data_IF_772715914511
#
_entry.id   IF_772715914511
#
_cell.length_a   1.000
_cell.length_b   1.000
_cell.length_c   1.000
_cell.angle_alpha   90.00
_cell.angle_beta   90.00
_cell.angle_gamma   90.00
#
_symmetry.space_group_name_H-M   'P 1'
#
loop_
_entity.id
_entity.type
_entity.pdbx_description
1 polymer ?
#
# COMPACT_ATOMS: atom_id res chain seq x y z
N UNK A 1 4.90 -15.33 -19.51
CA UNK A 1 3.26 -15.13 -18.47
C UNK A 1 2.24 -14.75 -19.12
N UNK A 2 1.45 -13.72 -19.88
CA UNK A 2 0.34 -13.29 -20.75
C UNK A 2 0.21 -14.38 -21.02
N UNK A 3 0.73 -15.16 -21.89
CA UNK A 3 0.10 -16.50 -22.96
C UNK A 3 -0.40 -17.60 -21.91
N UNK A 4 0.14 -17.55 -20.76
CA UNK A 4 -0.28 -18.79 -20.05
C UNK A 4 -1.96 -18.29 -19.24
N UNK A 5 -1.58 -17.10 -18.55
CA UNK A 5 -3.16 -16.33 -18.39
C UNK A 5 -4.14 -16.34 -18.83
N UNK A 6 -3.94 -16.27 -20.61
CA UNK A 6 -4.75 -16.13 -21.88
C UNK A 6 -5.24 -17.47 -22.40
N UNK A 7 -4.13 -18.39 -21.93
CA UNK A 7 -4.21 -19.81 -22.02
C UNK A 7 -5.59 -20.71 -20.93
N UNK A 8 -5.14 -20.19 -19.89
CA UNK A 8 -6.07 -20.47 -18.76
C UNK A 8 -7.36 -20.23 -18.58
N UNK A 9 -7.79 -18.99 -19.34
CA UNK A 9 -8.95 -18.22 -19.91
C UNK A 9 -9.34 -19.18 -20.51
N UNK A 10 -8.90 -19.48 -21.94
CA UNK A 10 -9.39 -20.54 -22.77
C UNK A 10 -9.75 -21.39 -22.73
N UNK A 11 -9.06 -22.29 -22.22
CA UNK A 11 -9.62 -23.35 -21.51
C UNK A 11 -10.24 -23.70 -20.18
N UNK A 12 -10.73 -22.34 -19.74
CA UNK A 12 -11.25 -22.43 -18.16
C UNK A 12 -11.35 -23.22 -17.09
N UNK A 13 -9.80 -23.32 -17.32
CA UNK A 13 -9.23 -23.31 -15.96
C UNK A 13 -9.60 -22.70 -14.78
N UNK A 14 -9.16 -21.32 -15.46
CA UNK A 14 -9.19 -19.77 -14.65
C UNK A 14 -8.10 -20.07 -13.33
N UNK A 15 -7.05 -20.40 -13.52
CA UNK A 15 -5.50 -20.49 -13.19
C UNK A 15 -4.40 -20.95 -13.75
N UNK A 16 -3.68 -20.11 -13.52
CA UNK A 16 -2.18 -20.52 -13.95
C UNK A 16 -1.13 -20.24 -12.45
N UNK A 17 -0.70 -21.06 -12.94
CA UNK A 17 0.83 -21.38 -12.44
C UNK A 17 1.87 -20.82 -13.08
N UNK A 18 2.89 -19.84 -12.35
CA UNK A 18 3.85 -19.35 -12.78
C UNK A 18 4.86 -19.73 -12.33
N UNK A 19 6.33 -20.17 -12.46
CA UNK A 19 7.53 -20.59 -11.69
C UNK A 19 8.55 -20.12 -12.71
N UNK A 20 9.72 -19.84 -11.51
CA UNK A 20 11.02 -19.10 -11.67
C UNK A 20 11.00 -17.84 -12.11
N UNK A 21 12.57 -17.45 -13.08
CA UNK A 21 12.61 -15.90 -13.14
C UNK A 21 11.53 -15.35 -14.31
N UNK A 22 11.10 -13.70 -14.19
CA UNK A 22 10.62 -13.29 -15.21
C UNK A 22 11.01 -11.55 -14.89
N UNK A 23 11.55 -10.83 -16.40
CA UNK A 23 11.76 -9.67 -16.19
C UNK A 23 10.34 -8.90 -16.64
N UNK A 24 9.43 -7.83 -16.50
CA UNK A 24 8.69 -7.62 -16.63
C UNK A 24 8.62 -6.33 -17.20
N UNK A 25 8.12 -5.95 -18.15
CA UNK A 25 8.31 -4.37 -18.59
C UNK A 25 7.13 -3.45 -19.47
N UNK A 26 5.72 -4.04 -19.13
CA UNK A 26 4.32 -3.82 -19.04
C UNK A 26 3.44 -4.43 -18.07
N UNK A 27 2.70 -3.70 -17.67
CA UNK A 27 1.52 -4.16 -16.77
C UNK A 27 1.17 -5.52 -17.25
N UNK A 28 0.54 -6.79 -16.31
CA UNK A 28 0.16 -7.86 -16.87
C UNK A 28 -1.41 -7.51 -16.16
N UNK A 29 -2.00 -7.59 -17.01
CA UNK A 29 -3.89 -7.25 -16.57
C UNK A 29 -4.34 -8.93 -15.86
N UNK A 30 -4.81 -9.10 -14.70
CA UNK A 30 -5.66 -10.40 -14.43
C UNK A 30 -7.36 -9.55 -14.80
N UNK A 31 -7.58 -10.99 -15.11
CA UNK A 31 -9.28 -10.76 -15.50
C UNK A 31 -9.86 -11.94 -14.66
N UNK A 32 -11.17 -10.98 -14.61
CA UNK A 32 -12.07 -11.79 -13.34
C UNK A 32 -12.22 -13.15 -13.36
N UNK A 33 -12.55 -13.45 -12.29
CA UNK A 33 -12.49 -15.06 -11.73
C UNK A 33 -11.06 -16.22 -11.99
N UNK A 34 -10.00 -15.02 -11.31
CA UNK A 34 -9.02 -15.64 -11.95
C UNK A 34 -7.75 -15.83 -10.64
N UNK A 35 -7.04 -16.85 -10.57
CA UNK A 35 -5.93 -17.16 -9.78
C UNK A 35 -4.68 -16.85 -10.74
N UNK A 36 -3.42 -16.42 -9.91
CA UNK A 36 -2.07 -16.60 -10.48
C UNK A 36 -1.81 -16.94 -9.46
N UNK A 37 -0.86 -18.01 -9.32
CA UNK A 37 -0.12 -18.70 -8.21
C UNK A 37 1.39 -18.36 -8.93
N UNK A 38 2.47 -17.73 -8.01
CA UNK A 38 3.01 -17.64 -7.87
C UNK A 38 4.11 -18.50 -7.38
N UNK A 39 5.17 -19.77 -7.99
CA UNK A 39 5.31 -20.90 -7.36
C UNK A 39 6.93 -21.00 -7.41
N UNK A 40 7.79 -20.21 -6.45
CA UNK A 40 9.21 -20.75 -6.82
C UNK A 40 9.63 -19.12 -7.90
N UNK A 41 8.66 -18.63 -7.99
CA UNK A 41 8.69 -16.97 -8.92
C UNK A 41 9.60 -16.04 -8.12
N UNK A 42 10.27 -15.37 -9.08
CA UNK A 42 10.73 -14.28 -8.95
C UNK A 42 10.12 -13.32 -9.87
N UNK A 43 9.43 -12.34 -9.64
CA UNK A 43 8.78 -11.07 -11.31
C UNK A 43 9.56 -9.93 -10.74
N UNK A 44 10.70 -9.41 -11.99
CA UNK A 44 11.02 -8.24 -11.48
C UNK A 44 10.90 -6.92 -13.13
N UNK A 45 10.68 -6.11 -12.11
CA UNK A 45 10.44 -4.70 -12.87
C UNK A 45 11.64 -4.55 -13.95
N UNK A 46 11.46 -4.48 -14.93
CA UNK A 46 12.66 -4.47 -15.79
C UNK A 46 13.36 -2.71 -15.64
N UNK A 47 14.35 -2.35 -15.70
CA UNK A 47 14.91 -1.31 -15.30
C UNK A 47 14.85 -0.11 -16.30
N UNK A 48 14.68 1.08 -16.19
CA UNK A 48 13.59 2.18 -16.84
C UNK A 48 12.81 1.87 -17.17
N UNK A 49 11.89 0.72 -17.11
CA UNK A 49 10.44 0.65 -17.21
C UNK A 49 9.71 1.26 -16.65
N UNK A 50 8.61 2.62 -16.92
CA UNK A 50 7.90 3.01 -15.96
C UNK A 50 6.14 2.29 -15.82
N UNK A 51 5.93 1.34 -15.31
CA UNK A 51 4.74 0.87 -15.36
C UNK A 51 4.26 -0.16 -14.19
N UNK A 52 2.73 -0.20 -13.64
CA UNK A 52 2.31 -1.08 -12.94
C UNK A 52 2.98 -2.73 -13.09
N UNK A 53 3.38 -3.51 -12.07
CA UNK A 53 3.61 -5.08 -12.59
C UNK A 53 2.57 -5.65 -12.20
N UNK A 54 1.53 -5.55 -11.71
CA UNK A 54 0.08 -5.87 -12.27
C UNK A 54 -1.46 -5.11 -11.76
N UNK A 55 -2.25 -5.51 -13.08
CA UNK A 55 -3.69 -4.64 -12.52
C UNK A 55 -4.59 -5.55 -13.35
N UNK A 56 -5.70 -5.26 -12.66
CA UNK A 56 -7.20 -6.07 -13.18
C UNK A 56 -7.31 -5.64 -14.20
N UNK A 57 -8.59 -6.38 -15.30
CA UNK A 57 -8.55 -6.14 -16.69
C UNK A 57 -9.76 -4.94 -16.96
N UNK A 58 -10.13 -4.18 -16.56
CA UNK A 58 -10.77 -2.92 -16.23
C UNK A 58 -10.53 -1.65 -16.03
N UNK A 59 -8.87 -1.79 -15.20
CA UNK A 59 -8.02 -0.80 -14.80
C UNK A 59 -7.77 0.03 -16.14
N UNK A 60 -8.21 1.52 -15.92
CA UNK A 60 -7.50 2.46 -16.46
C UNK A 60 -8.29 2.89 -17.52
N UNK A 61 -9.88 1.91 -17.57
CA UNK A 61 -10.83 2.04 -19.03
C UNK A 61 -12.17 2.86 -18.33
N UNK A 62 -12.55 3.16 -19.45
CA UNK A 62 -14.18 4.15 -19.28
C UNK A 62 -15.39 2.70 -18.67
N UNK A 63 -14.90 1.72 -18.48
CA UNK A 63 -16.16 1.16 -17.94
C UNK A 63 -14.92 0.74 -16.65
N UNK A 64 -14.07 0.51 -15.83
CA UNK A 64 -14.05 0.73 -15.17
C UNK A 64 -13.72 1.13 -13.74
N UNK A 65 -15.02 2.51 -14.33
CA UNK A 65 -15.20 3.23 -13.39
C UNK A 65 -16.45 3.64 -13.50
N UNK A 66 -16.77 2.63 -14.08
CA UNK A 66 -18.13 2.42 -13.32
C UNK A 66 -18.56 0.78 -12.73
N UNK A 67 -20.09 0.65 -12.24
CA UNK A 67 -20.35 -0.49 -11.40
C UNK A 67 -20.59 -1.36 -12.32
N UNK A 68 -20.57 -1.14 -13.54
CA UNK A 68 -21.01 -2.44 -14.54
C UNK A 68 -19.28 -2.68 -15.24
N UNK A 69 -18.15 -1.94 -14.94
CA UNK A 69 -17.13 -2.98 -15.36
C UNK A 69 -15.95 -3.25 -13.45
N UNK A 70 -17.19 -3.46 -12.54
CA UNK A 70 -16.64 -4.85 -11.40
C UNK A 70 -15.79 -5.31 -11.74
N UNK A 71 -14.75 -5.65 -11.85
CA UNK A 71 -13.86 -6.91 -12.26
C UNK A 71 -14.10 -7.84 -10.54
N UNK A 72 -13.84 -9.03 -10.66
CA UNK A 72 -14.23 -9.62 -9.98
C UNK A 72 -13.28 -11.46 -8.92
N UNK A 73 -13.81 -11.14 -8.42
CA UNK A 73 -12.74 -12.26 -7.76
C UNK A 73 -11.29 -12.69 -8.22
N UNK A 74 -10.17 -11.82 -8.26
CA UNK A 74 -9.39 -12.00 -8.51
C UNK A 74 -8.01 -12.83 -7.21
N UNK A 75 -7.45 -13.37 -7.47
CA UNK A 75 -6.69 -14.04 -6.78
C UNK A 75 -4.63 -13.93 -6.81
N UNK A 76 -4.03 -13.02 -6.29
CA UNK A 76 -2.57 -13.36 -6.84
C UNK A 76 -1.74 -14.41 -5.24
N UNK A 77 -1.62 -15.41 -5.28
CA UNK A 77 -0.82 -16.47 -4.31
C UNK A 77 0.25 -16.46 -4.31
N UNK A 78 0.57 -16.17 -4.03
CA UNK A 78 2.69 -16.81 -3.52
C UNK A 78 2.29 -18.39 -3.11
N UNK A 79 3.20 -19.06 -3.71
CA UNK A 79 3.76 -20.47 -2.98
C UNK A 79 5.06 -20.97 -3.00
N UNK A 80 5.80 -20.90 -1.88
CA UNK A 80 7.51 -21.12 -1.65
C UNK A 80 8.08 -19.80 -1.57
N UNK A 81 9.04 -19.64 -2.37
CA UNK A 81 9.58 -18.30 -2.73
C UNK A 81 8.81 -17.41 -3.69
N UNK A 82 7.58 -17.04 -3.60
CA UNK A 82 7.10 -16.01 -4.55
C UNK A 82 7.64 -14.50 -4.26
N UNK A 83 7.98 -13.95 -5.49
CA UNK A 83 8.61 -12.30 -4.83
C UNK A 83 8.19 -11.70 -6.15
N UNK A 84 7.76 -10.04 -5.62
CA UNK A 84 7.69 -8.96 -6.51
C UNK A 84 9.11 -7.66 -6.42
N UNK A 85 9.22 -7.56 -7.11
CA UNK A 85 10.73 -6.86 -7.48
C UNK A 85 10.53 -5.85 -8.31
N UNK A 86 10.27 -4.62 -7.64
CA UNK A 86 9.92 -3.18 -8.62
C UNK A 86 11.34 -2.85 -9.40
N UNK A 87 12.42 -3.67 -8.92
CA UNK A 87 13.65 -3.29 -9.92
C UNK A 87 14.49 -2.37 -9.10
N UNK A 88 15.90 -2.31 -9.90
CA UNK A 88 16.71 -0.47 -9.28
C UNK A 88 16.74 0.54 -9.79
N UNK A 89 16.24 1.20 -11.36
CA UNK A 89 15.87 1.95 -11.75
C UNK A 89 14.63 2.40 -12.97
N UNK A 90 13.47 2.68 -12.42
CA UNK A 90 12.32 3.53 -13.34
C UNK A 90 12.20 4.52 -14.34
N UNK A 91 13.39 5.46 -13.77
CA UNK A 91 13.18 6.73 -14.27
C UNK A 91 12.43 8.47 -13.71
N UNK A 92 12.10 7.76 -13.00
CA UNK A 92 11.08 8.21 -11.73
C UNK A 92 12.18 8.94 -10.51
N UNK A 93 12.24 10.15 -9.78
CA UNK A 93 12.72 10.55 -8.74
C UNK A 93 11.72 11.77 -8.18
N UNK A 94 12.38 12.01 -7.12
CA UNK A 94 11.67 13.30 -6.04
C UNK A 94 11.74 14.71 -7.05
N UNK A 95 11.98 14.39 -8.00
CA UNK A 95 12.66 15.68 -8.85
C UNK A 95 11.55 15.81 -10.21
N UNK A 96 11.69 14.53 -10.71
CA UNK A 96 10.38 14.72 -11.99
C UNK A 96 9.24 13.60 -11.85
N UNK A 97 9.15 13.34 -10.75
CA UNK A 97 7.88 12.93 -10.84
C UNK A 97 6.57 14.15 -10.68
N UNK A 98 5.26 13.61 -11.17
CA UNK A 98 4.04 14.79 -10.44
C UNK A 98 2.72 13.87 -9.96
N UNK A 99 2.68 14.43 -8.79
CA UNK A 99 1.29 13.63 -8.22
C UNK A 99 0.36 13.88 -8.76
N UNK A 100 0.09 15.32 -9.62
CA UNK A 100 -1.32 15.46 -9.97
C UNK A 100 -0.57 15.96 -11.57
N UNK A 101 0.36 15.28 -12.45
CA UNK A 101 0.77 15.82 -14.01
C UNK A 101 0.98 14.67 -14.53
N UNK A 102 2.09 14.46 -15.76
CA UNK A 102 2.98 13.54 -16.32
C UNK A 102 4.21 13.51 -15.75
N UNK A 103 5.14 12.44 -15.63
CA UNK A 103 4.38 11.07 -15.16
C UNK A 103 3.49 11.41 -13.96
N UNK A 104 1.86 10.19 -14.13
CA UNK A 104 1.28 9.68 -13.20
C UNK A 104 1.96 9.00 -12.09
N UNK A 105 2.25 8.96 -10.96
CA UNK A 105 3.26 8.47 -9.98
C UNK A 105 2.42 7.06 -9.81
N UNK A 106 1.26 6.99 -9.55
CA UNK A 106 0.12 5.80 -9.81
C UNK A 106 0.42 4.55 -11.14
N UNK A 107 1.23 5.01 -11.90
CA UNK A 107 1.61 4.06 -12.89
C UNK A 107 2.98 3.52 -12.27
N UNK A 108 3.42 3.13 -11.26
CA UNK A 108 5.18 2.69 -10.70
C UNK A 108 4.39 1.57 -9.48
N UNK A 109 3.31 0.99 -9.24
CA UNK A 109 3.20 0.11 -7.96
C UNK A 109 3.80 -1.43 -8.62
N UNK A 110 3.56 -2.28 -7.55
CA UNK A 110 4.04 -3.76 -7.91
C UNK A 110 2.40 -4.24 -8.03
N UNK A 111 1.52 -3.86 -7.01
CA UNK A 111 0.13 -4.08 -7.90
C UNK A 111 -0.69 -2.89 -7.62
N UNK A 112 -1.71 -2.48 -8.36
CA UNK A 112 -2.79 -1.73 -8.60
C UNK A 112 -4.29 -1.83 -8.62
N UNK A 113 -5.22 -2.22 -7.91
CA UNK A 113 -6.28 -2.82 -7.94
C UNK A 113 -7.54 -1.52 -8.31
N UNK A 114 -8.13 -1.55 -8.76
CA UNK A 114 -9.32 -0.61 -8.67
C UNK A 114 -10.62 -1.33 -9.64
N UNK A 115 -12.11 -0.63 -8.70
CA UNK A 115 -12.90 -1.52 -9.04
C UNK A 115 -12.91 -3.05 -9.05
N UNK A 116 -12.71 -3.60 -7.86
CA UNK A 116 -12.73 -5.35 -7.68
C UNK A 116 -13.43 -5.21 -6.24
N UNK A 117 -14.08 -6.63 -6.69
CA UNK A 117 -15.45 -7.34 -6.03
C UNK A 117 -14.80 -8.46 -5.30
N UNK A 118 -14.36 -8.78 -4.58
CA UNK A 118 -13.84 -10.08 -4.44
C UNK A 118 -11.97 -10.43 -4.65
N UNK A 119 -11.22 -9.99 -3.81
CA UNK A 119 -9.57 -10.53 -4.30
C UNK A 119 -9.23 -11.01 -2.80
N UNK A 120 -8.08 -11.85 -3.30
CA UNK A 120 -6.82 -12.35 -2.66
C UNK A 120 -5.44 -11.84 -2.85
N UNK A 121 -4.61 -11.79 -2.17
CA UNK A 121 -3.30 -10.86 -2.22
C UNK A 121 -2.31 -11.74 -1.00
N UNK A 122 -1.78 -13.25 -1.34
CA UNK A 122 -1.15 -13.51 -0.35
C UNK A 122 0.40 -14.33 -0.51
N UNK A 123 0.99 -14.44 0.93
CA UNK A 123 2.03 -15.44 0.65
C UNK A 123 3.32 -14.90 -0.22
N UNK A 124 3.47 -13.70 -0.23
CA UNK A 124 4.35 -13.00 -1.57
C UNK A 124 4.98 -12.05 -0.34
N UNK A 125 6.76 -12.10 -1.30
CA UNK A 125 7.77 -10.97 -0.93
C UNK A 125 7.70 -9.96 -1.73
N UNK A 126 7.57 -8.75 -1.55
CA UNK A 126 7.80 -7.60 -1.98
C UNK A 126 8.84 -6.82 -1.44
N UNK A 127 9.72 -6.54 -2.74
CA UNK A 127 11.08 -5.96 -2.65
C UNK A 127 11.34 -4.79 -4.06
N UNK A 128 12.10 -3.88 -3.22
CA UNK A 128 12.62 -2.59 -4.23
C UNK A 128 11.39 -1.47 -4.46
N UNK A 129 10.47 -1.89 -3.83
CA UNK A 129 8.99 -1.07 -4.54
C UNK A 129 9.37 0.18 -4.53
N UNK A 130 8.83 1.07 -5.59
CA UNK A 130 8.84 2.42 -5.94
C UNK A 130 7.63 3.37 -5.48
N UNK A 131 7.47 3.85 -4.68
CA UNK A 131 6.08 4.16 -4.57
C UNK A 131 5.23 3.40 -3.66
N UNK A 132 3.72 3.41 -4.01
CA UNK A 132 2.92 2.27 -3.27
C UNK A 132 3.17 1.16 -3.97
N UNK A 133 3.58 -0.17 -2.76
CA UNK A 133 3.89 -1.64 -4.00
C UNK A 133 2.66 -2.37 -3.68
N UNK A 134 1.42 -2.04 -3.22
CA UNK A 134 -0.10 -2.88 -3.06
C UNK A 134 -1.00 -1.62 -3.03
N UNK A 135 -1.79 -1.34 -4.15
CA UNK A 135 -2.46 -0.63 -3.79
C UNK A 135 -4.11 -0.49 -4.56
N UNK A 136 -4.76 -0.17 -3.46
CA UNK A 136 -6.61 -0.49 -4.03
C UNK A 136 -7.54 0.67 -4.12
N UNK A 137 -8.20 0.36 -4.57
CA UNK A 137 -9.21 1.55 -5.14
C UNK A 137 -10.30 1.09 -5.45
N UNK A 138 -11.71 1.38 -4.47
CA UNK A 138 -12.58 1.22 -4.51
C UNK A 138 -12.93 -0.91 -5.16
N UNK A 139 -11.75 -0.98 -4.06
CA UNK A 139 -11.99 -2.57 -3.93
C UNK A 139 -12.31 -3.13 -2.75
N UNK A 140 -13.56 -4.16 -2.69
CA UNK A 140 -14.44 -4.63 -1.74
C UNK A 140 -14.04 -6.04 -1.50
N UNK A 141 -14.45 -6.65 -0.49
CA UNK A 141 -14.61 -8.22 -0.11
C UNK A 141 -13.26 -8.66 -0.36
N UNK A 142 -11.93 -8.33 0.26
CA UNK A 142 -10.63 -8.50 -0.07
C UNK A 142 -9.97 -8.73 1.17
N UNK A 143 -8.66 -10.04 0.67
CA UNK A 143 -7.99 -10.22 1.96
C UNK A 143 -6.96 -10.11 1.42
N UNK A 144 -6.00 -9.37 2.13
CA UNK A 144 -4.23 -9.02 2.21
C UNK A 144 -3.50 -10.08 3.24
N UNK A 145 -2.41 -10.75 3.28
CA UNK A 145 -2.21 -11.35 4.03
C UNK A 145 -1.04 -12.34 3.97
N UNK A 146 -0.25 -12.85 5.08
CA UNK A 146 1.56 -13.07 4.75
C UNK A 146 2.36 -12.27 3.96
N UNK A 147 2.38 -11.24 3.48
CA UNK A 147 3.32 -10.52 2.84
C UNK A 147 4.63 -9.78 3.88
N UNK A 148 5.62 -10.12 3.09
CA UNK A 148 6.86 -9.65 3.88
C UNK A 148 7.29 -8.53 2.57
N UNK A 149 8.19 -7.26 3.04
CA UNK A 149 8.34 -6.03 2.75
C UNK A 149 9.98 -5.92 3.02
N UNK A 150 10.73 -5.30 2.09
CA UNK A 150 11.87 -4.46 1.78
C UNK A 150 12.16 -3.58 0.97
N UNK A 151 11.70 -2.65 1.11
CA UNK A 151 12.21 -1.04 0.43
C UNK A 151 13.13 -1.06 0.17
N UNK A 152 13.62 0.23 -0.86
CA UNK A 152 14.85 -0.20 -1.31
C UNK A 152 15.76 1.18 -0.29
N UNK A 153 16.75 1.04 0.18
CA UNK A 153 17.06 2.20 0.82
C UNK A 153 18.20 2.23 0.07
N UNK A 154 19.34 2.05 -1.48
CA UNK A 154 19.68 2.21 -2.16
C UNK A 154 18.98 2.60 -3.02
N UNK A 155 19.25 3.79 -3.65
CA UNK A 155 18.79 4.21 -5.07
C UNK A 155 20.13 3.94 -6.02
N UNK A 156 20.15 3.28 -7.91
CA UNK A 156 21.03 3.58 -8.47
C UNK A 156 20.65 4.23 -9.63
N UNK A 157 21.18 5.45 -10.01
CA UNK A 157 20.82 5.49 -11.21
C UNK A 157 21.25 5.61 -12.53
N UNK A 158 20.99 5.95 -13.76
CA UNK A 158 20.76 5.03 -14.88
C UNK A 158 22.81 5.27 -15.33
N UNK A 159 23.46 5.82 -14.52
CA UNK A 159 24.80 5.63 -14.88
C UNK A 159 25.59 4.80 -13.99
N UNK A 160 25.26 3.78 -13.53
CA UNK A 160 24.92 2.85 -12.16
C UNK A 160 25.94 3.64 -10.87
N UNK A 161 25.64 5.17 -10.43
CA UNK A 161 26.13 5.62 -9.39
C UNK A 161 24.92 4.83 -8.20
N UNK A 162 25.51 4.97 -7.01
CA UNK A 162 25.03 4.20 -5.87
C UNK A 162 25.10 5.25 -4.88
N UNK A 163 23.93 5.06 -4.62
CA UNK A 163 23.48 6.65 -3.08
C UNK A 163 22.90 5.62 -2.10
N UNK A 164 23.37 5.56 -0.73
CA UNK A 164 22.55 5.15 0.21
C UNK A 164 21.90 5.92 1.15
N UNK A 165 20.84 5.03 1.70
CA UNK A 165 20.28 5.93 2.96
C UNK A 165 19.21 6.97 2.29
N UNK A 166 18.16 6.50 3.34
CA UNK A 166 16.78 7.54 3.36
C UNK A 166 17.05 9.03 3.50
N UNK A 167 18.48 9.32 4.18
CA UNK A 167 18.38 10.84 4.71
C UNK A 167 19.68 11.36 3.74
N UNK A 168 20.19 10.60 2.68
CA UNK A 168 21.07 11.63 2.05
C UNK A 168 20.13 11.70 0.75
N UNK A 169 20.93 13.41 0.68
CA UNK A 169 19.54 14.19 -0.44
C UNK A 169 19.47 13.47 -1.75
N UNK A 170 20.65 13.06 -2.35
CA UNK A 170 20.96 12.48 -4.11
C UNK A 170 19.92 11.32 -4.08
N UNK A 171 19.65 10.47 -2.70
CA UNK A 171 18.62 9.42 -3.08
C UNK A 171 17.37 9.85 -3.73
N UNK A 172 16.47 10.80 -3.03
CA UNK A 172 15.23 11.84 -4.00
C UNK A 172 15.85 12.24 -5.25
N UNK A 173 16.54 12.11 -5.61
CA UNK A 173 16.95 12.72 -6.94
C UNK A 173 17.43 11.47 -8.24
N UNK A 174 16.90 10.58 -7.40
CA UNK A 174 17.14 9.16 -8.35
C UNK A 174 16.16 8.57 -8.27
N UNK A 175 15.15 8.08 -7.03
CA UNK A 175 14.26 6.99 -6.65
C UNK A 175 12.98 8.09 -6.02
N UNK A 176 12.09 7.59 -6.14
CA UNK A 176 10.90 8.45 -5.75
C UNK A 176 10.68 7.45 -4.49
N UNK A 177 10.77 8.59 -3.07
CA UNK A 177 10.89 7.94 -1.54
C UNK A 177 9.10 7.83 -2.01
N UNK A 178 8.32 7.26 -0.59
CA UNK A 178 7.20 7.17 -0.53
C UNK A 178 6.91 5.65 -0.73
N UNK A 179 8.26 4.72 -0.48
CA UNK A 179 7.86 3.71 -0.77
C UNK A 179 6.88 2.67 0.56
N UNK A 180 5.55 3.17 0.25
CA UNK A 180 4.73 2.49 1.01
C UNK A 180 4.34 0.81 1.01
N UNK A 181 3.94 0.22 1.72
CA UNK A 181 3.39 -1.16 1.69
C UNK A 181 2.43 -1.62 1.32
N UNK A 182 1.27 -1.13 1.86
CA UNK A 182 -0.42 -1.54 1.44
C UNK A 182 -0.79 -0.54 1.44
N UNK A 183 -1.79 0.17 0.37
CA UNK A 183 -2.96 0.89 0.46
C UNK A 183 -3.55 0.85 0.58
N UNK A 184 -4.78 1.07 1.02
CA UNK A 184 -5.95 1.02 1.01
C UNK A 184 -6.79 2.57 1.14
N UNK A 185 -7.57 2.95 -0.42
CA UNK A 185 -7.81 3.86 -0.78
C UNK A 185 -9.16 3.90 -1.16
N UNK A 186 -10.20 5.71 -1.33
CA UNK A 186 -11.40 5.57 -1.08
C UNK A 186 -11.93 4.98 -2.08
N UNK A 187 -13.46 4.25 -1.05
CA UNK A 187 -14.04 2.96 -1.91
C UNK A 187 -13.66 1.63 -1.53
N UNK A 188 -12.49 1.69 -0.61
CA UNK A 188 -12.59 0.58 -0.19
C UNK A 188 -13.40 0.20 1.43
N UNK A 189 -13.86 -1.30 1.25
CA UNK A 189 -14.34 -1.62 2.48
C UNK A 189 -14.23 -3.62 2.47
N UNK A 190 -14.68 -3.92 3.74
CA UNK A 190 -14.97 -5.02 3.63
C UNK A 190 -13.60 -6.24 3.79
N UNK A 191 -12.54 -5.67 4.41
CA UNK A 191 -11.01 -6.20 3.79
C UNK A 191 -10.62 -6.50 4.74
N UNK A 192 -9.97 -7.64 5.01
CA UNK A 192 -8.72 -7.97 6.24
C UNK A 192 -7.80 -8.00 5.58
N UNK A 193 -6.48 -7.31 6.54
CA UNK A 193 -5.05 -7.40 6.38
C UNK A 193 -4.31 -7.97 7.56
N UNK A 194 -3.52 -8.96 7.18
CA UNK A 194 -3.17 -10.05 8.53
C UNK A 194 -2.04 -10.38 7.88
N UNK A 195 -0.60 -9.89 9.43
CA UNK A 195 0.18 -11.14 9.09
C UNK A 195 1.68 -10.27 8.13
N UNK A 196 2.26 -8.69 8.40
CA UNK A 196 2.97 -7.61 7.47
C UNK A 196 4.39 -8.06 8.23
N UNK A 197 4.89 -8.56 7.32
CA UNK A 197 6.67 -8.21 7.88
C UNK A 197 7.78 -7.23 7.05
N UNK A 198 8.57 -6.95 7.56
CA UNK A 198 10.03 -6.88 6.79
C UNK A 198 10.32 -4.78 7.72
N UNK A 199 10.42 -4.11 5.91
CA UNK A 199 10.56 -2.73 6.50
C UNK A 199 10.22 -2.02 4.84
N UNK A 200 9.51 -1.05 5.66
CA UNK A 200 8.94 -0.22 4.29
C UNK A 200 9.86 1.52 4.16
N UNK A 201 10.16 1.98 3.44
CA UNK A 201 10.84 3.14 3.43
C UNK A 201 9.70 4.44 3.72
N UNK A 202 8.04 4.17 3.82
CA UNK A 202 7.05 4.57 4.18
C UNK A 202 6.35 4.33 5.40
N UNK A 203 4.87 4.36 4.66
CA UNK A 203 4.13 3.91 5.54
C UNK A 203 3.74 2.46 5.31
N UNK A 204 4.25 1.20 6.17
CA UNK A 204 3.47 -0.18 5.39
C UNK A 204 2.28 -0.68 5.92
N UNK A 205 1.38 -0.06 6.53
CA UNK A 205 0.13 0.01 6.25
C UNK A 205 -0.88 1.30 6.01
N UNK A 206 -0.87 1.40 4.82
CA UNK A 206 -2.06 3.13 4.65
C UNK A 206 -3.24 3.29 4.46
N UNK A 207 -4.44 3.55 5.26
CA UNK A 207 -5.62 3.97 4.32
C UNK A 207 -5.88 5.06 4.19
N UNK A 208 -5.71 5.39 3.16
CA UNK A 208 -5.53 6.97 2.62
C UNK A 208 -7.23 7.33 2.13
N UNK A 209 -7.85 7.89 3.28
CA UNK A 209 -9.27 8.44 2.75
C UNK A 209 -9.11 10.01 2.33
N UNK A 210 -8.50 9.73 1.11
CA UNK A 210 -8.48 11.13 0.09
C UNK A 210 -9.13 11.61 -0.90
N UNK A 211 -9.72 12.22 -1.47
CA UNK A 211 -10.46 12.33 -2.96
C UNK A 211 -8.86 13.69 -3.59
N UNK A 212 -8.05 13.24 -3.80
CA UNK A 212 -7.10 13.63 -4.84
C UNK A 212 -7.20 13.47 -6.36
N UNK A 213 -6.48 13.88 -6.93
CA UNK A 213 -6.20 13.40 -8.45
C UNK A 213 -6.18 12.19 -8.47
N UNK A 214 -5.25 11.38 -7.50
CA UNK A 214 -5.56 9.72 -8.12
C UNK A 214 -6.81 8.77 -8.00
N UNK A 215 -7.72 9.60 -6.78
CA UNK A 215 -8.45 8.83 -6.71
C UNK A 215 -9.58 9.52 -6.92
N UNK A 216 -9.69 10.65 -7.84
CA UNK A 216 -10.76 11.37 -8.90
C UNK A 216 -10.87 10.45 -10.10
N UNK A 217 -9.13 9.73 -10.36
CA UNK A 217 -8.84 9.48 -11.93
C UNK A 217 -9.58 7.68 -11.79
N UNK A 218 -9.96 7.14 -10.27
CA UNK A 218 -10.31 5.98 -10.45
C UNK A 218 -11.65 6.01 -9.83
N UNK A 219 -12.08 7.09 -9.68
CA UNK A 219 -13.54 7.21 -8.90
C UNK A 219 -15.10 6.31 -9.88
N UNK A 220 -15.34 5.26 -8.96
CA UNK A 220 -16.21 4.30 -9.49
C UNK A 220 -17.82 5.18 -9.57
N UNK A 221 -18.55 5.51 -10.37
CA UNK A 221 -19.96 6.27 -10.39
C UNK A 221 -20.65 5.64 -9.78
N UNK A 222 -21.32 5.78 -8.71
CA UNK A 222 -23.03 5.55 -7.87
C UNK A 222 -22.40 4.63 -6.87
N UNK A 223 -21.22 4.56 -6.70
CA UNK A 223 -20.89 3.47 -5.58
C UNK A 223 -20.30 4.80 -4.10
N UNK A 224 -20.60 4.46 -3.28
CA UNK A 224 -19.28 4.97 -1.82
C UNK A 224 -18.18 5.03 -1.75
N UNK A 225 -17.75 6.28 -1.69
CA UNK A 225 -16.16 6.58 -1.65
C UNK A 225 -15.93 6.47 -0.05
N UNK A 226 -16.35 5.70 0.78
CA UNK A 226 -16.13 5.72 2.11
C UNK A 226 -15.10 4.39 2.17
N UNK A 227 -14.35 4.84 3.30
CA UNK A 227 -13.39 3.88 3.80
C UNK A 227 -13.80 2.93 4.62
N UNK A 228 -14.03 1.67 4.66
CA UNK A 228 -14.42 1.55 5.80
C UNK A 228 -14.22 0.08 6.50
N UNK A 229 -14.77 -0.65 7.56
CA UNK A 229 -14.88 -2.22 7.72
C UNK A 229 -13.56 -3.15 7.09
N UNK A 230 -12.94 -2.33 8.00
CA UNK A 230 -11.42 -2.90 7.49
C UNK A 230 -10.98 -3.56 8.58
N UNK A 231 -10.22 -4.59 8.76
CA UNK A 231 -9.64 -5.14 9.96
C UNK A 231 -8.05 -5.39 9.65
N UNK A 232 -7.17 -4.67 10.36
CA UNK A 232 -5.73 -4.74 10.26
C UNK A 232 -5.18 -5.56 11.86
N UNK A 233 -4.56 -6.97 11.63
CA UNK A 233 -4.05 -7.24 12.13
C UNK A 233 -2.41 -7.92 12.01
N UNK A 234 -1.62 -8.25 13.14
CA UNK A 234 -0.01 -8.59 13.16
C UNK A 234 0.56 -7.70 12.32
N UNK A 235 0.91 -6.35 12.40
CA UNK A 235 1.92 -5.97 11.79
C UNK A 235 3.44 -5.85 12.53
N UNK A 236 3.82 -6.90 11.83
CA UNK A 236 5.03 -6.96 12.45
C UNK A 236 6.66 -5.79 11.47
N UNK A 237 7.05 -4.40 11.40
CA UNK A 237 7.42 -3.88 10.55
C UNK A 237 8.10 -3.20 10.96
N UNK A 238 9.34 -2.56 10.66
CA UNK A 238 10.30 -1.52 10.52
C UNK A 238 9.96 -0.43 9.40
N UNK A 239 8.89 0.35 9.81
CA UNK A 239 8.88 1.88 8.69
C UNK A 239 9.32 2.75 9.05
N UNK A 240 10.11 3.49 7.36
CA UNK A 240 10.52 5.28 8.53
C UNK A 240 9.61 5.99 8.90
N UNK A 241 8.05 6.10 8.24
CA UNK A 241 7.48 6.75 8.75
C UNK A 241 6.72 5.95 9.83
N UNK A 242 5.59 5.22 9.28
CA UNK A 242 4.26 4.58 10.39
C UNK A 242 4.00 3.47 9.84
N UNK A 243 3.97 2.12 10.66
CA UNK A 243 3.47 0.91 10.45
C UNK A 243 2.14 1.31 10.58
N UNK A 244 1.50 1.79 11.12
CA UNK A 244 0.01 1.28 10.29
C UNK A 244 -0.49 3.06 10.55
N UNK A 245 -1.37 3.50 9.40
CA UNK A 245 -1.33 5.07 8.97
C UNK A 245 -3.26 5.14 8.58
N UNK A 246 -3.94 5.35 9.82
CA UNK A 246 -5.39 6.43 8.98
C UNK A 246 -5.39 7.57 8.57
N UNK A 247 -5.29 8.11 7.56
CA UNK A 247 -5.06 9.38 6.79
C UNK A 247 -6.37 9.90 5.85
N UNK A 248 -7.04 10.89 6.90
CA UNK A 248 -8.35 11.33 6.39
C UNK A 248 -8.16 12.52 6.51
N UNK A 249 -8.33 13.49 5.25
CA UNK A 249 -8.08 15.36 5.48
C UNK A 249 -9.79 15.55 5.00
N UNK A 250 -10.67 14.85 5.30
CA UNK A 250 -12.30 15.37 4.86
C UNK A 250 -12.67 14.81 3.54
N UNK A 251 -14.08 15.06 3.25
CA UNK A 251 -14.18 14.98 1.81
C UNK A 251 -15.01 12.99 1.30
N UNK A 252 -13.71 12.38 2.36
CA UNK A 252 -14.12 10.68 2.35
C UNK A 252 -14.16 10.56 3.74
N UNK A 253 -15.06 9.38 3.78
CA UNK A 253 -15.27 8.97 5.43
C UNK A 253 -14.20 7.86 5.69
N UNK A 254 -13.86 7.83 6.78
CA UNK A 254 -13.03 6.44 7.65
C UNK A 254 -13.57 6.48 8.61
N UNK A 255 -14.08 5.11 8.48
CA UNK A 255 -14.85 4.73 9.88
C UNK A 255 -14.98 2.59 9.61
N UNK A 256 -15.11 2.75 11.02
CA UNK A 256 -15.54 1.14 11.11
C UNK A 256 -14.06 0.09 11.14
N UNK A 257 -12.81 0.71 11.62
CA UNK A 257 -11.30 0.48 11.35
C UNK A 257 -11.49 -0.44 12.77
N UNK A 258 -10.68 -1.16 12.52
CA UNK A 258 -9.93 -2.24 13.83
C UNK A 258 -8.50 -2.55 13.44
N UNK A 259 -7.67 -1.71 14.26
CA UNK A 259 -6.38 -2.68 14.00
C UNK A 259 -5.80 -3.06 15.55
N UNK A 260 -5.20 -4.48 15.43
CA UNK A 260 -4.82 -5.48 16.48
C UNK A 260 -3.97 -5.56 16.00
N UNK A 261 -2.95 -5.50 17.46
CA UNK A 261 -1.29 -5.59 17.09
C UNK A 261 -0.36 -5.16 16.24
N UNK A 262 0.02 -4.11 16.13
CA UNK A 262 1.37 -3.76 15.63
C UNK A 262 2.52 -3.49 17.07
N UNK A 263 3.31 -4.16 16.49
CA UNK A 263 4.83 -4.21 16.73
C UNK A 263 6.10 -3.55 15.92
N UNK A 264 6.17 -2.76 16.16
CA UNK A 264 7.97 -1.70 15.92
C UNK A 264 8.88 -2.45 15.26
N UNK A 265 9.25 -2.69 14.70
CA UNK A 265 10.79 -3.69 14.56
C UNK A 265 11.98 -2.75 14.21
N UNK A 266 11.79 -1.44 14.28
CA UNK A 266 12.84 -0.34 13.69
C UNK A 266 13.80 -0.83 14.37
N UNK A 267 14.15 -1.12 15.85
CA UNK A 267 15.01 -1.25 16.80
C UNK A 267 15.71 -2.59 16.20
N UNK A 268 15.61 -3.77 15.64
CA UNK A 268 15.83 -5.14 15.69
C UNK A 268 15.65 -4.78 13.60
N UNK A 269 15.37 -3.60 13.11
CA UNK A 269 16.07 -3.40 11.41
C UNK A 269 17.43 -2.92 10.88
N UNK A 270 18.15 -3.35 9.93
CA UNK A 270 19.31 -3.17 9.60
C UNK A 270 19.03 -1.58 8.81
N UNK A 271 17.96 -1.37 8.31
CA UNK A 271 17.15 -0.48 7.22
C UNK A 271 16.95 1.19 8.02
N UNK A 272 16.93 1.10 9.56
CA UNK A 272 16.40 2.16 10.23
C UNK A 272 16.79 2.03 11.21
N UNK A 273 17.63 2.96 11.63
CA UNK A 273 17.78 3.11 13.12
C UNK A 273 16.22 3.33 14.45
N UNK A 274 15.18 4.05 13.89
CA UNK A 274 14.03 4.24 14.53
C UNK A 274 13.10 4.84 13.68
N UNK A 275 12.05 4.31 13.79
CA UNK A 275 10.65 5.38 12.80
C UNK A 275 10.13 6.46 13.67
N UNK A 276 9.11 7.09 12.64
CA UNK A 276 8.22 8.23 13.72
C UNK A 276 7.32 7.46 14.20
N UNK A 277 6.82 6.47 13.76
CA UNK A 277 5.15 6.33 14.99
C UNK A 277 4.72 4.81 14.23
N UNK A 278 4.25 4.14 15.36
CA UNK A 278 3.63 2.92 15.17
C UNK A 278 2.03 2.67 15.16
N UNK A 279 1.01 3.67 15.25
CA UNK A 279 0.00 4.05 14.45
C UNK A 279 0.27 5.88 15.20
N UNK A 280 -0.70 5.85 13.97
CA UNK A 280 -0.83 7.19 13.42
C UNK A 280 -2.55 7.45 12.77
N UNK A 281 -3.36 8.79 13.04
CA UNK A 281 -4.86 8.66 12.94
C UNK A 281 -4.79 9.87 12.66
N UNK A 282 -5.65 10.41 11.37
CA UNK A 282 -5.47 11.89 11.19
C UNK A 282 -4.46 12.57 10.70
N UNK A 283 -4.47 13.72 10.55
CA UNK A 283 -3.74 14.63 9.82
C UNK A 283 -3.37 16.08 10.14
N UNK A 284 -2.30 16.58 10.17
CA UNK A 284 -2.31 18.49 10.11
C UNK A 284 -2.86 18.85 9.18
N UNK A 285 -3.67 18.62 8.42
CA UNK A 285 -3.67 19.45 6.82
C UNK A 285 -2.89 19.49 5.96
N UNK A 286 -1.60 18.33 6.14
CA UNK A 286 -0.49 18.19 5.21
C UNK A 286 -0.62 17.99 3.59
N UNK A 287 -2.15 17.46 3.30
CA UNK A 287 -2.74 17.13 1.80
C UNK A 287 -3.47 17.55 1.37
N UNK A 288 -4.78 18.55 2.86
CA UNK A 288 -5.55 18.90 2.62
C UNK A 288 -5.82 20.91 3.05
N UNK A 289 -6.86 21.54 2.85
CA UNK A 289 -6.78 22.79 3.09
C UNK A 289 -7.60 22.56 4.84
N UNK A 290 -8.38 21.87 5.05
CA UNK A 290 -8.96 21.72 6.64
C UNK A 290 -8.44 20.14 7.45
N UNK A 291 -9.16 20.06 8.16
CA UNK A 291 -9.16 19.33 9.29
C UNK A 291 -10.43 18.00 8.68
N UNK A 292 -10.20 16.94 8.77
CA UNK A 292 -11.19 15.84 8.81
C UNK A 292 -12.28 16.30 10.00
N UNK A 293 -13.53 16.22 9.81
CA UNK A 293 -14.54 16.55 10.74
C UNK A 293 -14.70 14.85 11.95
N UNK A 294 -15.24 14.97 12.99
CA UNK A 294 -16.10 13.92 13.11
C UNK A 294 -16.67 13.05 12.89
N UNK A 295 -17.29 13.33 11.95
CA UNK A 295 -18.70 12.23 11.16
C UNK A 295 -17.57 12.04 9.90
N UNK A 296 -16.97 12.44 9.84
CA UNK A 296 -15.50 11.89 8.58
C UNK A 296 -14.46 10.60 9.08
N UNK A 297 -14.41 10.98 10.36
CA UNK A 297 -13.35 9.72 11.04
C UNK A 297 -13.93 9.75 12.35
N UNK A 298 -14.84 8.00 12.18
CA UNK A 298 -15.22 7.28 13.15
C UNK A 298 -15.02 5.95 13.47
N UNK A 299 -15.49 5.76 14.65
CA UNK A 299 -15.36 3.78 15.36
C UNK A 299 -13.91 2.92 15.13
N UNK A 300 -13.23 4.16 15.64
CA UNK A 300 -11.81 3.49 15.48
C UNK A 300 -11.37 2.61 16.73
N UNK A 301 -10.99 1.33 16.54
CA UNK A 301 -10.68 0.51 17.57
C UNK A 301 -8.85 0.47 17.21
N UNK A 302 -7.97 0.88 18.48
CA UNK A 302 -6.44 0.22 18.43
C UNK A 302 -6.35 -0.25 19.66
N UNK A 303 -5.64 -1.74 19.30
CA UNK A 303 -5.25 -2.42 20.45
C UNK A 303 -4.20 -3.20 20.42
N UNK A 304 -3.28 -3.61 21.51
CA UNK A 304 -2.36 -4.14 21.04
C UNK A 304 -0.97 -3.35 20.58
N UNK A 305 -0.55 -2.47 20.68
CA UNK A 305 0.41 -1.67 19.87
C UNK A 305 1.35 -1.56 20.83
N UNK A 306 2.68 -2.20 20.60
CA UNK A 306 4.21 -1.97 21.03
C UNK A 306 5.15 -0.93 19.99
N UNK A 307 5.55 0.60 20.75
CA UNK A 307 5.63 1.34 19.63
C UNK A 307 7.52 1.55 20.49
N UNK A 308 8.06 1.56 19.22
CA UNK A 308 10.32 2.36 19.49
C UNK A 308 10.04 2.91 18.85
N UNK A 309 9.59 3.87 17.64
CA UNK A 309 9.78 5.17 17.52
C UNK A 309 9.93 6.59 17.73
N UNK A 310 9.69 7.39 17.63
CA UNK A 310 9.51 8.65 18.13
C UNK A 310 8.69 8.86 19.15
N UNK A 311 7.26 8.15 18.66
CA UNK A 311 5.91 7.94 19.52
C UNK A 311 4.94 6.73 18.84
N UNK A 312 4.34 6.02 19.85
CA UNK A 312 3.67 5.03 19.95
C UNK A 312 2.56 5.43 18.81
N UNK A 313 1.57 6.71 19.59
CA UNK A 313 0.54 7.14 19.01
C UNK A 313 0.47 8.59 18.72
N UNK A 314 -0.16 8.79 16.96
CA UNK A 314 -0.20 10.12 16.66
C UNK A 314 -1.56 10.34 16.46
N UNK A 315 -2.05 11.43 16.94
CA UNK A 315 -3.77 11.64 16.64
C UNK A 315 -3.35 13.09 16.38
N UNK A 316 -4.55 12.99 14.79
CA UNK A 316 -4.52 14.58 14.68
C UNK A 316 -5.96 14.83 13.57
N UNK A 317 -6.51 16.35 13.76
CA UNK A 317 -7.99 16.61 13.27
C UNK A 317 -9.10 16.15 14.38
N UNK A 318 -9.94 15.92 14.05
CA UNK A 318 -11.41 15.75 14.44
C UNK A 318 -11.50 13.95 14.71
N UNK A 319 -12.02 13.01 15.51
CA UNK A 319 -12.60 12.07 15.63
C UNK A 319 -13.28 11.52 16.44
N UNK A 320 -14.69 10.92 16.54
CA UNK A 320 -15.17 10.04 17.41
C UNK A 320 -15.45 8.74 17.88
N UNK A 321 -15.69 7.98 18.77
CA UNK A 321 -15.71 6.83 19.35
C UNK A 321 -14.47 6.17 18.93
N UNK A 322 -13.30 6.69 19.33
CA UNK A 322 -11.88 6.25 19.36
C UNK A 322 -11.73 5.20 20.72
N UNK A 323 -11.46 3.69 20.11
CA UNK A 323 -11.57 2.93 21.52
C UNK A 323 -9.13 2.58 21.28
N UNK A 324 -8.62 2.91 22.73
CA UNK A 324 -6.74 2.45 22.74
C UNK A 324 -7.18 1.53 24.11
N UNK A 325 -6.48 0.39 23.63
CA UNK A 325 -6.26 -0.81 24.30
C UNK A 325 -4.87 -1.35 24.52
N UNK A 326 -4.20 -1.61 25.38
CA UNK A 326 -2.49 -2.27 25.14
C UNK A 326 -1.84 -1.73 24.53
N UNK A 327 -1.23 -0.52 25.11
CA UNK A 327 -0.55 0.02 23.97
C UNK A 327 0.60 0.61 25.07
N UNK A 328 2.07 0.30 24.58
CA UNK A 328 2.85 0.14 24.93
C UNK A 328 4.27 0.76 24.70
N UNK A 329 4.70 1.51 25.13
CA UNK A 329 5.99 2.33 24.66
C UNK A 329 6.87 1.19 25.02
N UNK A 330 8.27 1.46 23.94
CA UNK A 330 9.35 0.51 24.09
C UNK A 330 10.72 1.63 23.88
N UNK A 331 11.89 1.57 24.18
CA UNK A 331 12.93 2.24 23.48
C UNK A 331 13.05 3.56 23.75
N UNK A 332 12.41 3.92 25.10
CA UNK A 332 12.43 5.57 25.04
C UNK A 332 10.92 6.49 24.12
N UNK A 333 10.22 5.52 23.09
CA UNK A 333 9.36 6.02 22.77
C UNK A 333 8.52 7.29 23.53
N UNK A 334 8.13 8.26 22.90
CA UNK A 334 6.95 8.98 23.57
C UNK A 334 5.05 8.25 23.16
N UNK A 335 4.40 8.14 24.60
CA UNK A 335 3.58 7.46 24.34
C UNK A 335 2.81 7.43 23.35
N UNK A 336 2.52 9.37 22.85
CA UNK A 336 1.22 9.84 22.18
C UNK A 336 1.80 11.31 21.86
N UNK A 337 1.82 11.57 20.60
CA UNK A 337 1.62 12.92 20.16
C UNK A 337 0.33 13.38 19.98
N UNK A 338 -0.11 14.69 20.33
CA UNK A 338 -1.89 14.63 20.46
C UNK A 338 -1.65 16.11 19.78
N UNK A 339 -2.51 16.16 18.24
CA UNK A 339 -2.39 17.28 17.48
C UNK A 339 -4.38 17.33 17.28
N UNK A 340 -4.90 16.94 17.86
CA UNK A 340 -6.35 16.55 17.48
C UNK A 340 -6.89 18.42 18.08
N UNK A 341 -7.99 19.18 17.14
CA UNK A 341 -8.92 19.79 16.90
C UNK A 341 -9.93 19.61 17.31
N UNK A 342 -10.09 20.07 18.58
CA UNK A 342 -11.55 20.10 19.48
C UNK A 342 -12.76 20.72 19.33
#
# INVERSE_FOLDING_TARGET
MRSKIEESVRNESRTAIVSGNWEIDEAIRLPSNFTLILEDAHLRMADGVYSNMFVNEHHGTDIGNTANGTDRNINLIGRGNAMLDGGNYNGLSEKNHSRDGLPPIWKNNLLLFTNVDGFKVSDISCRNQRWWALNFIYCVNGYIGNIDFCSNDTAIDENGNVYHGLKQKKYADVLVKNADGIDLRQGCHDILIENITGFTEDDSVALTALNGKLEQTFAVKGLSSDLCNVEIRNVRTAAFCTNVRLLNQGDVKLHDIVIDGVYDMGDESPHIDKGLFAVRIGDTRLYGTRHATEDETYNITVKNVCGGGNYVLSLAGSMKNLVLSGIEAKNGAKMLKDDRTV
#
